data_IF_592099014215
#
_entry.id   IF_592099014215
#
_cell.length_a   1.000
_cell.length_b   1.000
_cell.length_c   1.000
_cell.angle_alpha   90.00
_cell.angle_beta   90.00
_cell.angle_gamma   90.00
#
_symmetry.space_group_name_H-M   'P 1'
#
loop_
_entity.id
_entity.type
_entity.pdbx_description
1 polymer ?
#
# COMPACT_ATOMS: atom_id res chain seq x y z
N UNK A 1 35.59 -78.68 -14.72
CA UNK A 1 36.34 -77.71 -13.66
C UNK A 1 35.28 -77.11 -13.08
N UNK A 2 35.48 -77.60 -11.68
CA UNK A 2 34.53 -78.18 -10.42
C UNK A 2 34.31 -76.15 -9.55
N UNK A 3 33.15 -76.25 -9.55
CA UNK A 3 32.50 -75.42 -8.72
C UNK A 3 32.86 -74.91 -7.24
N UNK A 4 34.55 -74.53 -7.44
CA UNK A 4 35.14 -73.97 -6.63
C UNK A 4 35.48 -72.74 -6.17
N UNK A 5 34.60 -71.91 -7.16
CA UNK A 5 35.31 -70.29 -7.18
C UNK A 5 34.37 -69.09 -6.27
N UNK A 6 33.84 -70.10 -5.28
CA UNK A 6 32.07 -69.13 -4.41
C UNK A 6 32.26 -69.60 -2.98
N UNK A 7 33.30 -70.12 -2.47
CA UNK A 7 33.47 -70.56 -0.94
C UNK A 7 34.51 -70.56 -0.27
N UNK A 8 34.87 -69.45 -0.06
CA UNK A 8 35.96 -68.49 0.48
C UNK A 8 35.13 -67.20 1.08
N UNK A 9 34.86 -67.12 1.94
CA UNK A 9 35.27 -66.82 3.75
C UNK A 9 34.11 -66.69 4.32
N UNK A 10 33.23 -68.23 5.09
CA UNK A 10 32.62 -68.05 6.08
C UNK A 10 33.32 -67.54 7.43
N UNK A 11 34.42 -67.32 7.46
CA UNK A 11 35.30 -67.06 8.87
C UNK A 11 35.71 -65.51 8.97
N UNK A 12 36.26 -65.07 8.06
CA UNK A 12 36.76 -63.61 7.69
C UNK A 12 35.56 -62.85 7.86
N UNK A 13 34.23 -63.25 7.91
CA UNK A 13 32.91 -62.43 8.01
C UNK A 13 32.54 -61.97 8.95
N UNK A 14 32.55 -62.63 10.02
CA UNK A 14 32.66 -62.72 11.31
C UNK A 14 33.15 -62.13 12.44
N UNK A 15 34.81 -61.82 11.94
CA UNK A 15 35.46 -61.17 12.60
C UNK A 15 35.64 -59.78 12.13
N UNK A 16 35.19 -59.36 10.99
CA UNK A 16 35.01 -58.54 10.23
C UNK A 16 34.01 -57.71 10.50
N UNK A 17 32.75 -57.99 10.81
CA UNK A 17 31.28 -58.14 11.42
C UNK A 17 31.45 -57.18 13.00
N UNK A 18 32.16 -58.27 13.92
CA UNK A 18 32.37 -57.96 15.11
C UNK A 18 33.13 -56.62 15.35
N UNK A 19 34.38 -56.55 14.20
CA UNK A 19 35.22 -55.33 14.14
C UNK A 19 34.07 -53.78 13.69
N UNK A 20 33.44 -53.85 12.98
CA UNK A 20 32.62 -52.69 12.72
C UNK A 20 31.71 -52.30 13.33
N UNK A 21 30.93 -53.85 14.41
CA UNK A 21 30.35 -53.21 15.45
C UNK A 21 30.96 -52.75 16.41
N UNK A 22 32.27 -52.58 16.59
CA UNK A 22 32.63 -52.23 18.30
C UNK A 22 32.91 -50.73 17.81
N UNK A 23 33.20 -50.56 16.26
CA UNK A 23 33.90 -49.39 16.27
C UNK A 23 32.49 -48.40 16.18
N UNK A 24 30.98 -49.44 15.55
CA UNK A 24 30.22 -48.13 15.87
C UNK A 24 29.60 -47.83 17.53
N UNK A 25 30.13 -49.08 17.88
CA UNK A 25 29.20 -48.64 19.61
C UNK A 25 30.35 -47.53 20.32
N UNK A 26 31.48 -47.88 19.46
CA UNK A 26 32.40 -47.01 19.97
C UNK A 26 32.41 -45.77 19.88
N UNK A 27 31.92 -45.35 18.30
CA UNK A 27 31.45 -44.00 17.67
C UNK A 27 30.28 -43.25 18.48
N UNK A 28 28.80 -44.23 18.87
CA UNK A 28 27.85 -44.01 19.66
C UNK A 28 28.30 -43.49 20.86
N UNK A 29 29.31 -44.71 21.94
CA UNK A 29 29.77 -44.16 22.90
C UNK A 29 30.75 -42.74 22.70
N UNK A 30 31.22 -42.11 21.90
CA UNK A 30 31.46 -41.00 21.90
C UNK A 30 31.06 -40.09 21.40
N UNK A 31 29.76 -40.09 20.82
CA UNK A 31 28.92 -39.11 20.70
C UNK A 31 27.96 -38.82 21.82
N UNK A 32 27.66 -40.02 22.60
CA UNK A 32 26.88 -40.01 23.85
C UNK A 32 27.72 -39.27 24.81
N UNK A 33 29.13 -39.38 24.92
CA UNK A 33 29.77 -38.81 25.98
C UNK A 33 30.66 -37.54 25.72
N UNK A 34 30.47 -36.89 24.46
CA UNK A 34 30.63 -35.94 23.71
C UNK A 34 29.76 -34.62 23.11
N UNK A 35 28.39 -35.38 23.06
CA UNK A 35 27.25 -34.42 22.86
C UNK A 35 26.80 -33.83 24.32
N UNK A 36 27.48 -32.42 24.55
CA UNK A 36 26.96 -31.38 25.27
C UNK A 36 25.31 -31.16 24.56
N UNK A 37 24.32 -31.57 25.34
CA UNK A 37 23.03 -30.89 24.91
C UNK A 37 22.66 -29.54 24.68
N UNK A 38 22.48 -29.01 23.28
CA UNK A 38 22.68 -27.60 23.12
C UNK A 38 22.09 -26.25 24.06
N UNK A 39 22.81 -26.20 24.54
CA UNK A 39 22.87 -24.74 25.74
C UNK A 39 21.50 -23.90 24.81
N UNK A 40 20.48 -23.58 25.72
CA UNK A 40 19.36 -22.84 25.32
C UNK A 40 19.90 -21.40 24.99
N UNK A 41 20.75 -21.12 24.18
CA UNK A 41 21.31 -19.96 23.99
C UNK A 41 20.58 -18.59 23.99
N UNK A 42 20.32 -17.70 25.05
CA UNK A 42 19.47 -16.29 24.51
C UNK A 42 18.00 -16.48 25.48
N UNK A 43 17.70 -17.58 25.91
CA UNK A 43 16.76 -17.91 26.55
C UNK A 43 16.56 -17.07 27.75
N UNK A 44 17.43 -16.35 28.34
CA UNK A 44 17.79 -15.34 29.05
C UNK A 44 17.07 -13.58 29.09
N UNK A 45 18.15 -13.86 27.62
CA UNK A 45 18.25 -12.32 26.39
C UNK A 45 16.00 -12.52 26.24
N UNK A 46 15.50 -13.53 25.97
CA UNK A 46 14.27 -14.01 25.50
C UNK A 46 13.52 -12.74 26.66
N UNK A 47 13.74 -13.74 27.76
CA UNK A 47 13.12 -13.00 29.11
C UNK A 47 13.31 -11.61 29.15
N UNK A 48 14.25 -11.40 29.26
CA UNK A 48 14.64 -9.65 29.22
C UNK A 48 13.65 -9.00 28.16
N UNK A 49 13.87 -8.99 27.19
CA UNK A 49 12.75 -8.61 25.96
C UNK A 49 11.31 -8.59 26.31
N UNK A 50 10.90 -9.71 26.59
CA UNK A 50 9.35 -9.61 27.26
C UNK A 50 8.58 -8.84 28.11
N UNK A 51 9.85 -9.30 29.25
CA UNK A 51 9.72 -8.05 30.41
C UNK A 51 9.66 -6.34 29.85
N UNK A 52 11.26 -6.21 28.69
CA UNK A 52 10.85 -4.75 28.37
C UNK A 52 9.77 -4.63 27.40
N UNK A 53 9.08 -5.40 26.33
CA UNK A 53 8.10 -5.04 26.05
C UNK A 53 6.90 -5.21 26.66
N UNK A 54 6.92 -6.14 27.99
CA UNK A 54 5.20 -5.72 28.76
C UNK A 54 5.72 -4.36 29.45
N UNK A 55 6.89 -3.83 29.85
CA UNK A 55 6.80 -2.09 30.75
C UNK A 55 6.55 -1.49 29.56
N UNK A 56 6.60 -1.46 28.37
CA UNK A 56 6.38 -0.48 26.88
C UNK A 56 4.92 -0.33 26.97
N UNK A 57 4.60 -1.63 26.77
CA UNK A 57 2.76 -2.33 26.68
C UNK A 57 2.23 -1.12 27.81
N UNK A 58 2.36 -1.43 28.59
CA UNK A 58 1.85 -1.13 29.83
C UNK A 58 2.11 0.69 29.67
N UNK A 59 3.14 1.04 29.83
CA UNK A 59 3.30 2.30 29.58
C UNK A 59 2.85 3.10 28.25
N UNK A 60 2.77 2.50 27.11
CA UNK A 60 2.02 3.03 26.13
C UNK A 60 0.39 2.78 26.34
N UNK A 61 -0.36 1.78 26.86
CA UNK A 61 -1.35 1.51 27.60
C UNK A 61 -1.73 3.09 28.55
N UNK A 62 -0.96 3.17 29.35
CA UNK A 62 -1.28 4.09 30.53
C UNK A 62 -1.49 5.70 29.84
N UNK A 63 0.00 5.63 29.07
CA UNK A 63 -0.46 7.12 27.56
C UNK A 63 -2.01 6.95 26.51
N UNK A 64 -2.17 5.97 26.33
CA UNK A 64 -3.33 5.50 25.50
C UNK A 64 -4.76 5.70 26.23
N UNK A 65 -4.62 5.60 27.73
CA UNK A 65 -5.80 6.20 28.50
C UNK A 65 -6.81 7.54 28.40
N UNK A 66 -5.45 8.25 27.90
CA UNK A 66 -6.28 9.48 27.53
C UNK A 66 -6.45 10.34 28.89
N UNK A 67 -6.65 11.83 28.68
CA UNK A 67 -6.61 13.16 29.43
C UNK A 67 -5.28 13.19 29.56
N UNK A 68 -4.31 13.26 29.40
CA UNK A 68 -2.66 13.83 29.75
C UNK A 68 -2.64 15.63 28.99
N UNK A 69 -2.26 16.18 29.76
CA UNK A 69 -2.23 17.49 29.20
C UNK A 69 -1.27 17.95 28.50
N UNK A 70 -1.36 17.87 26.94
CA UNK A 70 -0.04 17.45 26.00
C UNK A 70 0.25 19.24 25.93
N UNK A 71 -0.15 20.27 25.99
CA UNK A 71 -0.05 21.52 26.01
C UNK A 71 -0.64 22.60 26.52
N UNK A 72 -0.68 23.19 27.69
CA UNK A 72 -1.37 23.86 28.95
C UNK A 72 -1.83 24.93 28.05
N UNK A 73 -0.52 25.73 27.65
CA UNK A 73 -1.26 27.25 26.51
C UNK A 73 -2.20 27.12 26.07
N UNK A 74 -2.35 25.86 25.04
CA UNK A 74 -2.95 26.01 24.28
C UNK A 74 -4.36 24.89 24.37
N UNK A 75 -4.41 24.57 25.48
CA UNK A 75 -5.41 23.61 26.46
C UNK A 75 -5.52 22.37 25.58
N UNK A 76 -4.30 22.02 24.64
CA UNK A 76 -4.46 20.57 24.18
C UNK A 76 -4.31 19.33 25.22
N UNK A 77 -5.39 18.25 25.36
CA UNK A 77 -5.59 17.49 26.25
C UNK A 77 -5.95 16.14 25.00
N UNK A 78 -4.95 14.72 25.14
CA UNK A 78 -4.99 13.87 24.59
C UNK A 78 -6.24 13.27 24.90
N UNK A 79 -7.24 12.38 24.19
CA UNK A 79 -8.10 11.78 24.82
C UNK A 79 -8.47 10.48 24.23
N UNK A 80 -8.99 9.54 24.67
CA UNK A 80 -9.19 8.20 24.41
C UNK A 80 -9.62 7.82 23.08
N UNK A 81 -9.31 7.47 22.56
CA UNK A 81 -9.64 7.17 20.66
C UNK A 81 -10.66 6.52 20.57
N UNK A 82 -11.52 6.13 21.13
CA UNK A 82 -13.42 6.38 21.48
C UNK A 82 -13.51 7.35 21.65
N UNK A 83 -13.13 8.34 22.81
CA UNK A 83 -14.12 9.26 23.07
C UNK A 83 -13.78 10.46 21.58
N UNK A 84 -12.51 10.25 21.19
CA UNK A 84 -12.08 11.03 20.12
C UNK A 84 -13.42 11.16 18.90
N UNK A 85 -13.06 9.86 18.67
CA UNK A 85 -14.47 9.48 17.81
C UNK A 85 -15.26 9.80 17.30
N UNK A 86 -15.98 9.68 18.77
CA UNK A 86 -17.09 9.95 19.07
C UNK A 86 -17.44 11.56 18.94
N UNK A 87 -16.57 12.19 19.11
CA UNK A 87 -16.68 13.77 19.48
C UNK A 87 -16.06 14.18 18.13
N UNK A 88 -15.18 13.93 17.35
CA UNK A 88 -15.32 14.10 16.04
C UNK A 88 -16.60 13.85 15.17
N UNK A 89 -17.10 13.06 15.65
CA UNK A 89 -18.97 12.33 15.13
C UNK A 89 -19.86 13.42 15.52
N UNK A 90 -20.03 13.67 16.77
CA UNK A 90 -20.87 14.84 16.94
C UNK A 90 -20.16 16.06 16.71
N UNK A 91 -19.01 16.97 16.56
CA UNK A 91 -18.64 18.00 15.91
C UNK A 91 -18.72 17.78 14.36
N UNK A 92 -18.53 16.84 13.64
CA UNK A 92 -19.17 16.46 12.15
C UNK A 92 -20.36 16.50 11.56
N UNK A 93 -20.87 16.78 12.78
CA UNK A 93 -22.45 17.44 12.32
C UNK A 93 -22.24 18.41 11.53
N UNK A 94 -23.34 18.66 10.17
CA UNK A 94 -23.25 19.95 9.43
C UNK A 94 -23.56 21.55 10.11
N UNK A 95 -24.41 21.38 11.52
CA UNK A 95 -24.49 22.70 12.43
C UNK A 95 -23.21 22.93 12.76
N UNK A 96 -22.40 21.89 13.40
CA UNK A 96 -21.28 22.27 14.17
C UNK A 96 -19.97 22.87 13.12
N UNK A 97 -20.17 22.11 11.42
CA UNK A 97 -19.27 22.62 10.67
C UNK A 97 -19.57 23.98 10.52
N UNK A 98 -20.88 24.02 10.25
CA UNK A 98 -21.24 25.63 9.79
C UNK A 98 -20.54 26.37 10.63
N UNK A 99 -21.12 26.53 11.94
CA UNK A 99 -20.38 27.07 13.41
C UNK A 99 -18.69 27.37 12.82
N UNK A 100 -18.42 26.29 12.67
CA UNK A 100 -17.07 26.47 12.36
C UNK A 100 -16.16 27.01 11.44
N UNK A 101 -16.92 26.71 10.52
CA UNK A 101 -16.28 27.84 9.14
C UNK A 101 -16.89 29.46 9.52
N UNK A 102 -18.08 29.44 10.03
CA UNK A 102 -17.71 30.77 10.38
C UNK A 102 -17.33 31.64 10.80
N UNK A 103 -16.47 31.21 12.28
CA UNK A 103 -15.58 31.21 13.27
C UNK A 103 -14.64 31.42 12.26
N UNK A 104 -14.18 30.40 11.48
CA UNK A 104 -12.73 30.61 10.57
C UNK A 104 -12.71 32.02 10.06
N UNK A 105 -14.32 32.08 8.95
CA UNK A 105 -14.32 33.29 8.29
C UNK A 105 -14.46 34.61 8.96
N UNK A 106 -14.60 34.62 10.27
CA UNK A 106 -14.98 35.36 11.10
C UNK A 106 -12.82 35.89 11.54
N UNK A 107 -12.11 34.70 11.71
CA UNK A 107 -11.21 35.35 12.34
C UNK A 107 -9.99 35.33 11.46
N UNK A 108 -9.95 35.01 10.11
CA UNK A 108 -9.36 34.82 9.14
C UNK A 108 -9.36 35.57 7.14
N UNK A 109 -10.66 34.87 7.44
CA UNK A 109 -11.22 35.55 5.84
C UNK A 109 -10.48 34.67 4.84
N UNK A 110 -10.24 33.80 5.30
CA UNK A 110 -9.34 32.91 4.21
C UNK A 110 -10.12 31.36 3.92
N UNK A 111 -11.50 31.64 4.47
CA UNK A 111 -12.57 30.11 4.00
C UNK A 111 -12.82 30.39 2.91
N UNK A 112 -12.65 29.86 1.63
CA UNK A 112 -12.93 29.23 0.35
C UNK A 112 -14.01 28.41 0.65
N UNK A 113 -15.05 28.73 0.32
CA UNK A 113 -16.13 26.78 0.26
C UNK A 113 -15.63 25.99 -0.74
N UNK A 114 -15.91 25.15 -0.46
CA UNK A 114 -15.40 24.00 -1.93
C UNK A 114 -16.45 24.64 -3.03
N UNK A 115 -15.89 24.44 -4.14
CA UNK A 115 -16.45 24.77 -5.36
C UNK A 115 -17.31 23.47 -5.21
N UNK A 116 -18.32 23.94 -5.73
CA UNK A 116 -19.55 22.94 -5.99
C UNK A 116 -19.10 22.57 -7.77
N UNK A 117 -18.44 21.22 -7.04
CA UNK A 117 -17.66 20.47 -8.16
C UNK A 117 -18.94 19.99 -9.21
N UNK A 118 -20.29 20.66 -9.28
CA UNK A 118 -21.33 20.18 -10.43
C UNK A 118 -21.62 21.76 -10.99
N UNK A 119 -21.07 22.69 -10.35
CA UNK A 119 -21.03 24.14 -11.33
C UNK A 119 -19.81 24.10 -12.36
N UNK A 120 -18.49 23.98 -12.25
CA UNK A 120 -17.30 23.91 -12.55
C UNK A 120 -17.55 23.99 -14.32
N UNK A 121 -17.55 24.66 -14.90
CA UNK A 121 -17.36 25.03 -16.09
C UNK A 121 -15.97 24.49 -16.69
N UNK A 122 -16.14 23.21 -17.14
CA UNK A 122 -15.04 22.62 -17.62
C UNK A 122 -14.09 23.08 -19.13
N UNK A 123 -15.11 23.55 -19.92
CA UNK A 123 -14.89 24.29 -20.99
C UNK A 123 -13.93 26.16 -20.46
N UNK A 124 -13.87 26.15 -19.53
CA UNK A 124 -13.24 27.39 -19.13
C UNK A 124 -11.87 27.16 -19.44
N UNK A 125 -11.18 28.27 -20.57
CA UNK A 125 -9.87 27.95 -20.80
C UNK A 125 -8.93 28.23 -20.03
N UNK A 126 -8.78 28.85 -18.76
CA UNK A 126 -7.81 29.12 -18.12
C UNK A 126 -7.57 28.02 -16.68
N UNK A 127 -8.93 27.17 -16.53
CA UNK A 127 -8.89 25.67 -15.65
C UNK A 127 -8.72 24.76 -16.71
N UNK A 128 -8.55 24.64 -17.97
CA UNK A 128 -7.86 23.58 -18.71
C UNK A 128 -6.36 23.80 -18.81
N UNK A 129 -5.88 25.16 -19.04
CA UNK A 129 -4.51 25.56 -18.94
C UNK A 129 -3.92 25.34 -17.26
N UNK A 130 -4.55 25.31 -16.27
CA UNK A 130 -4.14 25.13 -15.09
C UNK A 130 -4.02 23.34 -15.53
N UNK A 131 -5.07 22.96 -15.26
CA UNK A 131 -4.85 21.03 -15.96
C UNK A 131 -3.91 20.97 -16.13
N UNK A 132 -3.32 21.57 -17.40
CA UNK A 132 -1.95 21.24 -18.27
C UNK A 132 -0.98 21.31 -17.57
N UNK A 133 -0.89 22.56 -16.83
CA UNK A 133 0.27 22.80 -15.95
C UNK A 133 0.26 21.55 -14.61
N UNK A 134 -0.94 20.76 -14.40
CA UNK A 134 -0.97 20.09 -12.98
C UNK A 134 -0.47 18.70 -13.67
N UNK A 135 -0.86 18.42 -15.34
CA UNK A 135 -0.73 17.13 -15.86
C UNK A 135 0.91 17.00 -16.26
N UNK A 136 1.54 17.94 -16.39
CA UNK A 136 3.35 17.98 -16.18
C UNK A 136 3.79 18.32 -14.90
N UNK A 137 3.24 18.76 -13.80
CA UNK A 137 3.77 18.71 -12.38
C UNK A 137 3.60 17.72 -11.61
N UNK A 138 2.75 16.81 -11.65
CA UNK A 138 2.23 16.14 -11.17
C UNK A 138 2.59 14.35 -11.62
N UNK A 139 3.31 15.04 -12.65
CA UNK A 139 3.90 13.92 -13.53
C UNK A 139 3.14 13.02 -14.32
N UNK A 140 1.97 13.31 -14.89
CA UNK A 140 1.16 12.24 -15.34
C UNK A 140 1.34 12.14 -16.82
N UNK A 141 2.12 13.41 -17.39
CA UNK A 141 2.58 12.90 -18.48
C UNK A 141 3.78 12.03 -19.44
N UNK A 142 4.36 11.38 -17.85
CA UNK A 142 5.85 10.04 -18.02
C UNK A 142 4.88 8.93 -18.87
N UNK A 143 3.56 8.94 -18.18
CA UNK A 143 2.42 7.89 -18.98
C UNK A 143 1.48 7.55 -19.48
N UNK A 144 1.25 8.91 -19.14
CA UNK A 144 -0.12 9.56 -20.77
C UNK A 144 0.33 9.93 -21.49
N UNK A 145 -0.33 9.62 -22.30
CA UNK A 145 0.14 10.44 -24.09
C UNK A 145 -0.86 11.19 -24.43
N UNK A 146 -0.67 12.60 -24.45
CA UNK A 146 -1.71 13.61 -25.08
C UNK A 146 -1.64 14.03 -26.55
N UNK A 147 -0.41 13.68 -26.58
CA UNK A 147 -0.39 14.08 -28.05
C UNK A 147 0.61 13.11 -29.31
N UNK A 148 -0.09 12.94 -30.22
CA UNK A 148 0.33 11.89 -31.46
C UNK A 148 2.23 12.08 -31.40
N UNK A 149 2.57 13.34 -31.69
CA UNK A 149 3.91 13.79 -31.93
C UNK A 149 4.76 13.71 -30.88
N UNK A 150 4.13 13.39 -29.56
CA UNK A 150 4.83 13.17 -28.55
C UNK A 150 4.99 12.26 -27.30
N UNK A 151 5.92 11.08 -27.65
CA UNK A 151 5.72 10.10 -27.07
C UNK A 151 5.16 10.04 -25.77
N UNK A 152 5.10 8.94 -24.84
CA UNK A 152 5.28 8.73 -23.45
C UNK A 152 5.58 7.15 -23.39
N UNK A 153 6.87 7.16 -23.13
CA UNK A 153 7.83 6.01 -23.25
C UNK A 153 7.37 4.95 -22.37
N UNK A 154 7.61 5.11 -21.12
CA UNK A 154 7.03 4.63 -19.63
C UNK A 154 5.20 4.00 -19.78
N UNK A 155 4.65 4.82 -20.72
CA UNK A 155 3.23 4.53 -21.22
C UNK A 155 3.12 3.74 -22.03
N UNK A 156 3.92 3.84 -23.08
CA UNK A 156 3.54 2.60 -24.15
C UNK A 156 4.65 0.98 -23.67
N UNK A 157 5.67 1.73 -22.59
CA UNK A 157 5.88 0.11 -22.37
C UNK A 157 5.14 -0.58 -21.17
N UNK A 158 4.30 0.40 -20.30
CA UNK A 158 3.25 -0.56 -19.64
C UNK A 158 1.79 -0.56 -19.95
N UNK A 159 1.43 -0.06 -21.42
CA UNK A 159 0.01 0.00 -22.12
C UNK A 159 -0.55 0.92 -21.62
N UNK A 160 -0.24 1.88 -20.77
CA UNK A 160 -1.09 2.73 -20.16
C UNK A 160 -2.32 3.64 -21.09
N UNK A 161 -3.32 3.77 -20.56
CA UNK A 161 -4.39 4.34 -20.94
C UNK A 161 -3.98 5.97 -21.78
N UNK A 162 -3.84 6.30 -23.08
CA UNK A 162 -3.56 7.73 -23.97
C UNK A 162 -5.31 8.23 -23.86
N UNK A 163 -4.69 9.98 -23.92
CA UNK A 163 -5.89 10.57 -23.58
C UNK A 163 -6.01 11.54 -25.15
N UNK A 164 -5.94 10.80 -25.96
CA UNK A 164 -5.41 11.12 -27.61
C UNK A 164 -6.95 10.75 -28.11
N UNK A 165 -7.74 11.86 -28.62
CA UNK A 165 -9.03 11.15 -29.95
C UNK A 165 -10.09 10.90 -28.85
N UNK A 166 -11.14 10.07 -28.84
CA UNK A 166 -11.91 9.67 -28.18
C UNK A 166 -12.44 9.10 -27.26
N UNK A 167 -11.63 9.41 -26.02
CA UNK A 167 -11.32 8.91 -24.85
C UNK A 167 -12.88 9.18 -24.08
N UNK A 168 -13.46 10.36 -24.05
CA UNK A 168 -14.76 10.42 -23.08
C UNK A 168 -16.02 9.86 -23.36
N UNK A 169 -16.76 9.21 -22.84
CA UNK A 169 -18.27 8.06 -23.37
C UNK A 169 -17.72 7.17 -23.80
N UNK A 170 -16.75 6.48 -24.08
CA UNK A 170 -17.15 5.01 -24.81
C UNK A 170 -16.72 4.19 -23.51
N UNK A 171 -17.29 3.02 -23.78
CA UNK A 171 -16.66 1.51 -22.95
C UNK A 171 -15.64 1.09 -23.01
N UNK A 172 -15.17 0.85 -21.60
CA UNK A 172 -14.13 -0.10 -21.53
C UNK A 172 -14.08 -1.31 -21.50
N UNK A 173 -13.23 -2.07 -21.11
CA UNK A 173 -12.77 -3.40 -20.35
C UNK A 173 -12.28 -2.72 -19.43
N UNK A 174 -12.23 -3.19 -18.38
CA UNK A 174 -11.17 -2.74 -16.74
C UNK A 174 -11.23 -4.09 -16.01
N UNK A 175 -10.28 -4.32 -14.96
CA UNK A 175 -10.13 -5.43 -14.18
C UNK A 175 -10.58 -4.47 -12.95
N UNK A 176 -11.63 -4.94 -12.14
CA UNK A 176 -11.78 -5.06 -10.60
C UNK A 176 -10.33 -5.31 -9.64
N UNK A 177 -9.47 -4.05 -8.93
CA UNK A 177 -8.29 -4.34 -8.88
C UNK A 177 -7.40 -4.87 -10.11
N UNK A 178 -5.88 -4.92 -9.79
CA UNK A 178 -5.23 -5.12 -10.39
C UNK A 178 -5.36 -7.19 -10.86
N UNK A 179 -5.45 -7.18 -12.16
CA UNK A 179 -5.68 -8.48 -12.70
C UNK A 179 -7.17 -9.41 -11.84
N UNK A 180 -7.90 -8.71 -11.39
CA UNK A 180 -9.08 -9.00 -11.25
C UNK A 180 -10.37 -9.90 -12.04
N UNK A 181 -11.46 -9.84 -11.87
CA UNK A 181 -12.66 -10.09 -12.95
C UNK A 181 -13.06 -9.09 -13.89
N UNK A 182 -13.13 -9.53 -15.06
CA UNK A 182 -12.96 -7.85 -16.06
C UNK A 182 -14.82 -7.48 -16.08
N UNK A 183 -14.83 -5.97 -16.20
CA UNK A 183 -15.90 -5.50 -16.11
C UNK A 183 -15.81 -4.51 -17.16
N UNK A 184 -16.99 -4.52 -17.65
CA UNK A 184 -17.43 -2.78 -19.38
C UNK A 184 -17.59 -1.92 -18.09
N UNK A 185 -17.30 -0.83 -18.21
CA UNK A 185 -17.36 0.90 -18.01
C UNK A 185 -17.42 1.34 -18.59
N UNK A 186 -17.94 2.81 -18.32
CA UNK A 186 -18.24 3.80 -19.99
C UNK A 186 -17.17 5.41 -18.91
N UNK A 187 -16.21 5.76 -19.45
CA UNK A 187 -15.38 6.56 -19.36
C UNK A 187 -16.39 8.04 -19.62
N UNK A 188 -16.79 8.14 -18.44
CA UNK A 188 -17.38 9.24 -17.65
C UNK A 188 -16.35 10.23 -16.98
N UNK A 189 -17.52 11.18 -16.45
CA UNK A 189 -16.43 11.47 -15.32
C UNK A 189 -16.58 11.44 -13.78
N UNK A 190 -17.12 10.50 -13.45
CA UNK A 190 -17.21 9.38 -12.43
C UNK A 190 -16.19 8.40 -12.69
N UNK A 191 -16.19 8.26 -13.23
CA UNK A 191 -14.83 7.31 -14.04
C UNK A 191 -13.25 7.62 -13.89
N UNK A 192 -13.28 8.82 -14.32
CA UNK A 192 -12.57 9.64 -14.15
C UNK A 192 -11.73 9.99 -13.08
N UNK A 193 -13.00 10.63 -12.31
CA UNK A 193 -12.41 10.80 -10.76
C UNK A 193 -11.44 9.80 -10.04
N UNK A 194 -12.32 8.73 -10.03
CA UNK A 194 -12.26 7.44 -9.60
C UNK A 194 -10.80 6.75 -9.80
N UNK A 195 -10.66 7.01 -11.23
CA UNK A 195 -9.38 6.42 -11.45
C UNK A 195 -8.25 7.30 -11.32
N UNK A 196 -8.13 8.78 -10.49
CA UNK A 196 -7.53 9.14 -10.30
C UNK A 196 -6.87 9.19 -8.62
N UNK A 197 -8.61 8.84 -7.91
CA UNK A 197 -8.34 8.75 -6.62
C UNK A 197 -8.29 7.37 -5.75
N UNK A 198 -8.57 6.25 -7.10
CA UNK A 198 -8.15 5.16 -6.48
C UNK A 198 -8.14 4.49 -7.82
N UNK A 199 -6.60 4.69 -7.73
CA UNK A 199 -6.22 4.13 -9.66
C UNK A 199 -6.06 2.62 -9.28
N UNK A 200 -6.03 2.06 -8.25
CA UNK A 200 -5.92 0.56 -8.05
C UNK A 200 -7.41 -0.27 -8.14
N UNK A 201 -8.82 0.31 -7.95
CA UNK A 201 -10.26 0.28 -8.06
C UNK A 201 -10.26 -0.62 -9.40
N UNK A 202 -9.87 0.06 -10.64
CA UNK A 202 -10.58 -0.06 -11.59
C UNK A 202 -9.24 -0.37 -12.69
N UNK A 203 -9.11 -1.10 -13.12
CA UNK A 203 -7.70 -1.29 -14.05
C UNK A 203 -7.48 -1.49 -15.67
N UNK A 204 -7.23 -0.86 -16.50
CA UNK A 204 -7.14 -0.96 -17.96
C UNK A 204 -7.25 -2.41 -18.23
N UNK A 205 -8.08 -3.28 -19.15
CA UNK A 205 -7.11 -4.52 -19.28
C UNK A 205 -6.59 -4.12 -20.49
N UNK A 206 -5.63 -5.05 -20.36
CA UNK A 206 -4.29 -5.49 -20.70
C UNK A 206 -3.21 -4.49 -20.18
N UNK A 207 -3.67 -3.72 -19.19
CA UNK A 207 -2.37 -2.57 -18.56
C UNK A 207 -1.54 -3.47 -18.11
N UNK A 208 0.05 -3.27 -18.43
CA UNK A 208 0.81 -4.21 -17.49
C UNK A 208 1.32 -3.70 -15.92
N UNK A 209 0.80 -2.27 -15.78
CA UNK A 209 1.06 -2.12 -14.32
C UNK A 209 -0.25 -0.93 -13.99
N UNK A 210 -0.28 -1.44 -12.86
CA UNK A 210 -1.37 -0.21 -12.44
C UNK A 210 -1.15 0.92 -12.20
N UNK A 211 -1.93 2.12 -12.55
CA UNK A 211 -1.53 3.40 -11.94
C UNK A 211 -1.13 3.23 -10.26
N UNK A 212 -0.11 4.05 -9.86
CA UNK A 212 0.09 4.04 -8.28
C UNK A 212 0.14 5.49 -8.18
N UNK A 213 -0.72 6.49 -7.57
CA UNK A 213 -1.02 7.69 -7.22
C UNK A 213 -0.68 7.89 -5.25
N UNK A 214 0.42 8.51 -4.98
CA UNK A 214 0.31 9.13 -3.76
C UNK A 214 -0.59 9.42 -3.22
N UNK A 215 -1.28 8.90 -1.40
CA UNK A 215 -2.53 9.49 -1.04
C UNK A 215 -2.43 10.75 -1.03
N UNK A 216 -3.58 11.53 -1.15
CA UNK A 216 -3.38 13.06 -1.63
C UNK A 216 -2.77 13.93 -2.53
N UNK A 217 -2.02 12.75 -2.98
CA UNK A 217 -1.19 14.17 -4.41
C UNK A 217 -2.07 14.64 -5.66
N UNK A 218 -3.60 14.38 -5.34
CA UNK A 218 -4.09 15.09 -6.68
C UNK A 218 -5.36 15.64 -5.38
N UNK A 219 -5.97 16.51 -4.90
CA UNK A 219 -7.04 17.03 -4.25
C UNK A 219 -8.35 17.44 -5.68
N UNK A 220 -9.51 17.50 -4.49
CA UNK A 220 -10.51 17.85 -5.63
C UNK A 220 -10.94 18.86 -6.62
N UNK A 221 -10.08 19.99 -6.48
CA UNK A 221 -10.05 21.20 -7.23
C UNK A 221 -9.13 20.95 -8.12
N UNK A 222 -7.94 20.29 -8.35
CA UNK A 222 -6.86 19.69 -9.68
C UNK A 222 -7.83 18.51 -10.24
N UNK A 223 -8.26 17.58 -9.48
CA UNK A 223 -9.04 16.89 -10.28
C UNK A 223 -9.79 17.40 -10.96
N UNK A 224 -10.54 18.37 -11.06
CA UNK A 224 -11.80 19.00 -12.28
C UNK A 224 -10.61 19.39 -12.94
N UNK A 225 -9.70 20.38 -12.22
CA UNK A 225 -8.37 20.91 -13.90
C UNK A 225 -7.94 20.25 -14.65
N UNK A 226 -7.66 19.03 -14.57
CA UNK A 226 -6.97 17.52 -14.85
C UNK A 226 -8.23 17.09 -15.77
N UNK A 227 -9.47 17.06 -15.64
CA UNK A 227 -10.23 16.40 -16.35
C UNK A 227 -10.61 17.35 -16.93
N UNK A 228 -10.81 18.81 -16.85
CA UNK A 228 -11.24 19.80 -18.22
C UNK A 228 -10.15 19.85 -18.96
N UNK A 229 -8.96 19.56 -18.27
CA UNK A 229 -7.78 19.28 -19.50
C UNK A 229 -7.97 18.42 -20.48
N UNK A 230 -8.10 16.88 -19.73
CA UNK A 230 -8.33 16.14 -20.54
C UNK A 230 -9.50 15.94 -21.52
N UNK A 231 -10.27 16.68 -21.33
CA UNK A 231 -11.78 16.79 -22.19
C UNK A 231 -11.16 17.65 -23.05
N UNK A 232 -10.50 18.65 -22.71
CA UNK A 232 -10.32 19.48 -24.01
C UNK A 232 -9.17 18.50 -25.18
N UNK A 233 -8.78 17.56 -24.76
CA UNK A 233 -8.37 16.80 -26.01
C UNK A 233 -8.36 15.46 -26.78
N UNK A 234 -9.73 15.56 -25.95
CA UNK A 234 -10.84 14.79 -26.86
C UNK A 234 -11.87 15.48 -27.91
N UNK A 235 -11.91 14.91 -28.99
CA UNK A 235 -12.35 15.62 -30.18
C UNK A 235 -13.55 14.82 -30.36
#
# INVERSE_FOLDING_TARGET
MSDEYYNHDKEGSVFTSLILLLVFMFGCFVVVRVHEPAQAVGADKAKERLATKEKIHDAAITKLAGNAVINKEKKIISLPIKTAVSRVAELGKEEARKELIERSVAKDGKYEAPKDVSKVDLSNPALIAQGKVLFQTKTCFTCHQVNPSIPAPAGMAIKAPTFIGDFWGKEREVHIGFQGPIQKVVRNEEYFIESIKQPMAKVAKGALAPMVLAPGLVNDEEVLALMAYVKSLSK
#
